data_IF_695411521611
#
_entry.id   IF_695411521611
#
_cell.length_a   1.000
_cell.length_b   1.000
_cell.length_c   1.000
_cell.angle_alpha   90.00
_cell.angle_beta   90.00
_cell.angle_gamma   90.00
#
_symmetry.space_group_name_H-M   'P 1'
#
loop_
_entity.id
_entity.type
_entity.pdbx_description
1 polymer ?
#
# COMPACT_ATOMS: atom_id res chain seq x y z
N UNK A 1 11.19 2.18 6.12
CA UNK A 1 9.87 1.33 5.73
C UNK A 1 8.83 2.15 4.73
N UNK A 2 7.90 3.49 4.40
CA UNK A 2 7.36 3.46 3.12
C UNK A 2 8.09 3.70 2.38
N UNK A 3 9.72 4.21 2.37
CA UNK A 3 10.02 4.08 0.52
C UNK A 3 10.55 2.84 0.25
N UNK A 4 11.44 1.78 1.23
CA UNK A 4 11.98 0.70 0.85
C UNK A 4 10.31 -0.76 0.41
N UNK A 5 9.32 -0.45 0.53
CA UNK A 5 7.76 -0.86 0.60
C UNK A 5 7.61 -0.62 -0.39
N UNK A 6 7.20 0.86 -1.03
CA UNK A 6 6.98 1.46 -2.44
C UNK A 6 7.67 0.97 -3.59
N UNK A 7 9.11 0.32 -2.94
CA UNK A 7 10.02 0.05 -4.32
C UNK A 7 10.11 1.00 -5.60
N UNK A 8 10.49 2.20 -4.90
CA UNK A 8 9.86 3.44 -5.80
C UNK A 8 11.84 3.73 -6.37
N UNK A 9 12.87 3.60 -5.43
CA UNK A 9 13.75 3.52 -5.25
C UNK A 9 14.61 5.46 -5.92
N UNK A 10 15.13 5.45 -6.89
CA UNK A 10 15.05 6.97 -7.07
C UNK A 10 13.92 7.95 -7.60
N UNK A 11 13.10 7.07 -8.47
CA UNK A 11 11.55 8.28 -8.56
C UNK A 11 11.17 8.78 -6.57
N UNK A 12 11.49 7.90 -5.74
CA UNK A 12 10.72 8.65 -4.60
C UNK A 12 10.86 9.94 -4.25
N UNK A 13 11.78 10.39 -4.13
CA UNK A 13 12.22 11.82 -4.30
C UNK A 13 11.75 13.00 -5.10
N UNK A 14 11.46 11.90 -6.32
CA UNK A 14 10.48 13.21 -6.95
C UNK A 14 9.66 13.28 -7.16
N UNK A 15 8.72 14.57 -7.77
CA UNK A 15 7.30 15.28 -7.64
C UNK A 15 6.29 13.76 -7.80
N UNK A 16 5.19 13.81 -6.99
CA UNK A 16 4.16 13.12 -6.79
C UNK A 16 3.73 12.91 -8.11
N UNK A 17 3.66 13.98 -8.81
CA UNK A 17 2.76 14.65 -9.77
C UNK A 17 2.90 13.35 -11.48
N UNK A 18 4.53 13.06 -11.66
CA UNK A 18 4.81 12.66 -12.22
C UNK A 18 4.87 11.09 -12.35
N UNK A 19 4.40 10.49 -10.83
CA UNK A 19 3.96 9.36 -10.85
C UNK A 19 3.36 8.53 -11.22
N UNK A 20 3.65 7.40 -12.43
CA UNK A 20 2.45 6.05 -12.55
C UNK A 20 1.48 6.03 -11.51
N UNK A 21 0.37 5.57 -12.17
CA UNK A 21 -0.83 5.40 -11.22
C UNK A 21 -0.47 4.07 -10.11
N UNK A 22 0.92 3.03 -10.84
CA UNK A 22 1.11 1.97 -9.99
C UNK A 22 1.82 2.81 -9.00
N UNK A 23 2.81 3.72 -9.16
CA UNK A 23 3.99 3.97 -8.15
C UNK A 23 2.92 4.69 -7.21
N UNK A 24 2.13 5.45 -6.97
CA UNK A 24 0.84 6.20 -6.57
C UNK A 24 0.68 5.28 -5.70
N UNK A 25 -0.26 4.39 -6.17
CA UNK A 25 -0.94 3.19 -5.89
C UNK A 25 -0.04 2.50 -4.64
N UNK A 26 1.34 2.02 -5.29
CA UNK A 26 2.58 1.49 -4.18
C UNK A 26 2.87 2.48 -2.93
N UNK A 27 3.36 3.63 -3.35
CA UNK A 27 3.05 4.45 -1.79
C UNK A 27 2.18 4.82 -1.33
N UNK A 28 1.14 5.22 -1.53
CA UNK A 28 -0.55 5.19 -1.18
C UNK A 28 -0.50 3.69 0.12
N UNK A 29 -0.24 2.56 -0.20
CA UNK A 29 -0.46 1.86 0.27
C UNK A 29 0.03 1.40 1.79
N UNK A 30 2.11 1.34 1.08
CA UNK A 30 2.75 1.93 1.77
C UNK A 30 2.67 2.33 2.91
N UNK A 31 2.44 3.97 2.43
CA UNK A 31 1.76 4.80 3.71
C UNK A 31 0.88 4.14 4.38
N UNK A 32 -0.28 3.71 4.21
CA UNK A 32 -1.52 3.69 4.73
C UNK A 32 -0.83 2.08 5.88
N UNK A 33 0.15 1.42 5.17
CA UNK A 33 0.27 -0.05 6.43
C UNK A 33 1.57 0.81 7.20
N UNK A 34 2.26 1.76 7.34
CA UNK A 34 3.56 2.22 7.81
C UNK A 34 3.01 2.70 9.10
N UNK A 35 1.46 3.12 9.78
CA UNK A 35 1.02 3.44 10.35
C UNK A 35 0.27 2.03 10.74
N UNK A 36 -0.27 2.01 12.17
CA UNK A 36 -0.74 0.75 12.97
C UNK A 36 -2.09 1.45 13.44
N UNK A 37 -2.92 1.60 12.68
CA UNK A 37 -4.14 1.63 12.88
C UNK A 37 -5.19 0.75 13.26
N UNK A 38 -6.54 1.19 14.52
CA UNK A 38 -7.12 0.43 14.94
C UNK A 38 -8.24 -0.07 13.67
N UNK A 39 -8.56 0.45 13.35
CA UNK A 39 -9.22 0.18 11.69
C UNK A 39 -8.76 0.87 10.55
N UNK A 40 -8.62 -0.46 9.51
CA UNK A 40 -9.03 0.45 8.65
C UNK A 40 -10.05 0.32 7.37
N UNK A 41 -10.21 1.14 6.55
CA UNK A 41 -11.34 1.06 5.26
C UNK A 41 -10.50 0.65 4.08
N UNK A 42 -11.08 -0.66 3.59
CA UNK A 42 -10.49 -1.02 2.38
C UNK A 42 -11.66 -0.77 1.24
N UNK A 43 -11.35 0.00 0.32
CA UNK A 43 -12.44 0.15 -0.92
C UNK A 43 -11.81 -1.29 -1.91
N UNK A 44 -12.34 -1.84 -2.26
CA UNK A 44 -12.11 -3.13 -3.09
C UNK A 44 -12.03 -3.25 -4.50
N UNK A 45 -10.81 -1.57 -4.80
CA UNK A 45 -10.27 -1.99 -5.69
C UNK A 45 -9.01 -1.68 -5.16
N UNK A 46 -8.19 -2.74 -4.77
CA UNK A 46 -7.18 -2.87 -4.23
C UNK A 46 -6.24 -3.72 -5.78
N UNK A 47 -6.57 -3.03 -6.96
CA UNK A 47 -5.47 -3.58 -7.99
C UNK A 47 -4.29 -2.30 -7.54
N UNK A 48 -3.64 -2.30 -7.03
CA UNK A 48 -2.29 -2.03 -6.38
C UNK A 48 -0.94 -3.03 -7.09
N UNK A 49 -0.70 -1.97 -8.57
CA UNK A 49 0.64 -2.38 -9.09
C UNK A 49 0.65 -4.05 -9.70
N UNK A 50 1.94 -4.50 -9.96
CA UNK A 50 1.94 -6.03 -10.43
C UNK A 50 1.92 -7.14 -9.62
N UNK A 51 2.07 -8.35 -10.00
CA UNK A 51 1.61 -9.68 -9.86
C UNK A 51 2.36 -9.46 -8.17
N UNK A 52 3.47 -9.47 -8.68
CA UNK A 52 4.79 -9.32 -7.56
C UNK A 52 4.60 -8.35 -6.24
N UNK A 53 3.76 -7.21 -6.61
CA UNK A 53 3.47 -6.07 -5.54
C UNK A 53 1.95 -6.59 -4.85
N UNK A 54 1.38 -7.03 -5.50
CA UNK A 54 -0.22 -7.12 -4.78
C UNK A 54 0.00 -8.60 -3.77
N UNK A 55 0.87 -9.88 -4.13
CA UNK A 55 1.55 -10.59 -3.16
C UNK A 55 1.97 -9.97 -2.04
N UNK A 56 3.08 -9.20 -1.99
CA UNK A 56 3.91 -8.47 -1.07
C UNK A 56 2.82 -7.35 -0.05
N UNK A 57 1.99 -7.03 -0.98
CA UNK A 57 0.17 -6.23 0.13
C UNK A 57 -0.34 -6.94 0.83
N UNK A 58 -0.53 -8.53 0.02
CA UNK A 58 -1.24 -9.35 0.88
C UNK A 58 -0.86 -10.16 1.71
N UNK A 59 0.52 -10.15 1.79
CA UNK A 59 1.52 -10.49 3.08
C UNK A 59 1.08 -9.50 4.19
N UNK A 60 1.70 -8.22 4.24
CA UNK A 60 1.43 -7.40 5.04
C UNK A 60 0.10 -6.99 5.75
N UNK A 61 -0.81 -7.39 4.68
CA UNK A 61 -2.35 -6.92 4.85
C UNK A 61 -2.68 -7.91 6.14
N UNK A 62 -2.11 -9.32 5.24
CA UNK A 62 -2.83 -10.58 6.72
C UNK A 62 -2.02 -10.23 8.11
N UNK A 63 -1.01 -9.53 8.00
CA UNK A 63 0.27 -9.74 9.12
C UNK A 63 -1.02 -8.49 10.28
N UNK A 64 -1.14 -7.71 9.42
CA UNK A 64 -2.26 -6.13 9.93
C UNK A 64 -3.56 -6.99 10.68
N UNK A 65 -4.59 -7.48 9.46
CA UNK A 65 -5.38 -8.26 10.42
C UNK A 65 -5.65 -9.03 11.58
N UNK A 66 -4.46 -9.40 11.76
CA UNK A 66 -4.48 -9.91 13.10
C UNK A 66 -4.02 -9.15 14.40
N UNK A 67 -4.47 -7.73 14.08
CA UNK A 67 -4.07 -6.84 15.17
C UNK A 67 -4.87 -5.48 14.93
N UNK A 68 -5.56 -5.33 13.82
CA UNK A 68 -6.58 -4.27 13.39
C UNK A 68 -7.62 -4.98 13.17
N UNK A 69 -9.12 -4.02 13.06
CA UNK A 69 -10.22 -4.22 12.50
C UNK A 69 -10.44 -3.48 10.74
N UNK A 70 -11.13 -4.28 10.08
CA UNK A 70 -10.13 -4.15 8.80
C UNK A 70 -12.10 -4.02 8.42
N UNK A 71 -12.57 -3.11 7.45
CA UNK A 71 -13.52 -2.28 6.93
C UNK A 71 -13.76 -2.53 5.78
N UNK A 72 -14.19 -3.83 4.70
CA UNK A 72 -14.55 -3.80 3.40
C UNK A 72 -15.70 -3.24 3.11
N UNK A 73 -15.35 -2.41 1.54
CA UNK A 73 -16.28 -1.72 1.13
C UNK A 73 -16.28 -2.26 0.07
N UNK A 74 -17.91 -2.64 -0.82
CA UNK A 74 -18.20 -3.19 -2.20
C UNK A 74 -18.91 -2.55 -2.92
#
# INVERSE_FOLDING_TARGET
>A
FVEEFSELGQYFDMPIKTYSSGMRSRLGFGLSMAFKFDYYIVDEVTAVGDAKFRTKCYHYFKERRSESNFLMVS
#
